data_IF_560733411305
#
_entry.id   IF_560733411305
#
_cell.length_a   1.000
_cell.length_b   1.000
_cell.length_c   1.000
_cell.angle_alpha   90.00
_cell.angle_beta   90.00
_cell.angle_gamma   90.00
#
_symmetry.space_group_name_H-M   'P 1'
#
loop_
_entity.id
_entity.type
_entity.pdbx_description
1 polymer ?
#
# COMPACT_ATOMS: atom_id res chain seq x y z
N UNK A 1 -10.88 -27.36 -19.06
CA UNK A 1 -11.37 -26.73 -18.18
C UNK A 1 -10.23 -26.03 -17.32
N UNK A 2 -9.98 -24.80 -18.04
CA UNK A 2 -8.76 -24.08 -17.52
C UNK A 2 -8.73 -22.67 -17.29
N UNK A 3 -9.79 -21.57 -17.70
CA UNK A 3 -9.99 -20.33 -17.96
C UNK A 3 -10.86 -19.38 -16.39
N UNK A 4 -10.90 -20.11 -16.03
CA UNK A 4 -11.42 -19.70 -14.62
C UNK A 4 -10.08 -19.71 -13.70
N UNK A 5 -9.17 -20.50 -13.67
CA UNK A 5 -8.09 -20.75 -12.69
C UNK A 5 -7.26 -19.60 -12.76
N UNK A 6 -6.41 -19.53 -14.07
CA UNK A 6 -5.88 -17.98 -14.38
C UNK A 6 -6.34 -16.86 -14.16
N UNK A 7 -8.04 -16.79 -14.02
CA UNK A 7 -8.57 -15.06 -13.83
C UNK A 7 -8.30 -15.04 -12.13
N UNK A 8 -8.56 -16.50 -11.71
CA UNK A 8 -8.43 -15.87 -10.11
C UNK A 8 -6.83 -16.28 -9.52
N UNK A 9 -6.02 -16.69 -9.90
CA UNK A 9 -4.59 -16.38 -9.89
C UNK A 9 -4.02 -15.21 -10.06
N UNK A 10 -4.78 -14.19 -11.40
CA UNK A 10 -3.92 -13.30 -11.34
C UNK A 10 -5.16 -11.84 -10.64
N UNK A 11 -6.13 -12.60 -10.19
CA UNK A 11 -7.39 -11.42 -8.95
C UNK A 11 -5.85 -11.65 -7.51
N UNK A 12 -5.49 -12.91 -6.85
CA UNK A 12 -5.19 -13.21 -6.01
C UNK A 12 -3.64 -12.19 -6.17
N UNK A 13 -2.87 -12.57 -7.33
CA UNK A 13 -1.33 -11.77 -7.64
C UNK A 13 -1.92 -10.09 -7.45
N UNK A 14 -3.09 -9.79 -8.13
CA UNK A 14 -3.40 -8.13 -7.89
C UNK A 14 -3.91 -7.68 -7.29
N UNK A 15 -4.57 -9.11 -6.16
CA UNK A 15 -4.25 -8.15 -4.47
C UNK A 15 -3.42 -8.66 -3.77
N UNK A 16 -2.67 -9.06 -3.86
CA UNK A 16 -1.21 -9.35 -3.22
C UNK A 16 0.22 -7.97 -3.71
N UNK A 17 -0.15 -7.63 -4.75
CA UNK A 17 0.39 -6.13 -5.35
C UNK A 17 -0.02 -4.95 -4.84
N UNK A 18 -1.06 -4.57 -4.85
CA UNK A 18 -2.11 -3.66 -4.33
C UNK A 18 -1.95 -3.49 -2.90
N UNK A 19 -1.93 -4.51 -2.24
CA UNK A 19 -1.34 -4.08 -0.46
C UNK A 19 -0.14 -3.78 -0.18
N UNK A 20 1.00 -4.37 -1.05
CA UNK A 20 2.41 -4.16 -0.97
C UNK A 20 2.87 -3.27 -1.47
N UNK A 21 1.98 -2.25 -2.74
CA UNK A 21 2.45 -1.45 -3.51
C UNK A 21 2.56 0.31 -2.29
N UNK A 22 1.99 0.53 -1.49
CA UNK A 22 1.85 1.22 -0.07
C UNK A 22 2.82 1.09 0.57
N UNK A 23 3.24 0.04 1.04
CA UNK A 23 4.32 -0.40 1.84
C UNK A 23 5.14 -0.17 1.62
N UNK A 24 5.51 -0.82 0.06
CA UNK A 24 6.71 -0.48 -0.60
C UNK A 24 7.38 0.66 -0.64
N UNK A 25 5.83 2.17 -1.36
CA UNK A 25 6.66 3.21 -1.10
C UNK A 25 6.94 3.86 0.10
N UNK A 26 6.45 3.72 1.15
CA UNK A 26 6.45 3.88 2.34
C UNK A 26 8.41 3.00 2.85
N UNK A 27 8.27 2.21 2.89
CA UNK A 27 9.41 1.63 2.81
C UNK A 27 10.67 1.95 2.29
N UNK A 28 10.76 2.70 0.81
CA UNK A 28 11.46 3.07 -0.05
C UNK A 28 11.70 4.38 0.71
N UNK A 29 10.65 5.06 0.77
CA UNK A 29 10.72 6.72 1.12
C UNK A 29 11.48 6.53 2.67
N UNK A 30 10.93 5.48 3.59
CA UNK A 30 11.61 5.41 4.59
C UNK A 30 13.65 4.97 4.55
N UNK A 31 13.30 4.37 3.64
CA UNK A 31 15.26 4.07 3.16
C UNK A 31 15.70 4.44 2.90
N UNK A 32 15.50 5.67 2.00
CA UNK A 32 16.37 6.76 1.56
C UNK A 32 16.44 7.79 2.39
N UNK A 33 17.53 7.25 3.71
CA UNK A 33 18.52 8.53 4.12
C UNK A 33 17.22 9.68 4.98
N UNK A 34 17.25 9.40 6.20
CA UNK A 34 16.51 10.27 7.17
C UNK A 34 17.12 11.42 7.36
N UNK A 35 18.46 11.55 7.08
CA UNK A 35 19.82 12.90 7.58
C UNK A 35 18.77 14.04 6.57
N UNK A 36 18.38 13.64 6.04
CA UNK A 36 18.09 15.22 4.91
C UNK A 36 16.28 15.67 4.64
N UNK A 37 15.71 15.37 5.57
CA UNK A 37 13.96 15.31 5.52
C UNK A 37 13.58 16.19 6.60
N UNK A 38 13.63 17.42 6.61
CA UNK A 38 13.48 18.62 7.24
C UNK A 38 11.79 18.30 7.77
N UNK A 39 11.14 17.82 7.20
CA UNK A 39 9.99 17.20 7.55
C UNK A 39 9.63 16.14 8.62
N UNK A 40 10.58 15.32 8.65
CA UNK A 40 11.18 14.73 9.76
C UNK A 40 11.43 15.33 11.47
N UNK A 41 11.99 16.60 11.89
CA UNK A 41 11.95 17.24 12.93
C UNK A 41 10.85 17.71 13.70
N UNK A 42 9.69 17.60 12.94
CA UNK A 42 8.29 17.69 13.63
C UNK A 42 8.15 16.53 14.55
N UNK A 43 8.23 16.74 15.44
CA UNK A 43 7.94 16.11 16.32
C UNK A 43 6.89 14.79 15.98
N UNK A 44 6.19 14.60 15.14
CA UNK A 44 4.85 13.55 14.25
C UNK A 44 5.14 12.93 13.25
N UNK A 45 6.55 13.37 12.27
CA UNK A 45 6.74 12.91 11.20
C UNK A 45 6.43 11.86 11.07
N UNK A 46 6.72 10.71 12.00
CA UNK A 46 6.59 8.99 12.05
C UNK A 46 5.04 8.82 11.97
N UNK A 47 4.56 9.22 12.64
CA UNK A 47 2.96 9.21 12.83
C UNK A 47 2.18 9.38 11.77
N UNK A 48 2.73 10.55 11.09
CA UNK A 48 1.96 11.21 9.98
C UNK A 48 1.57 10.37 8.97
N UNK A 49 3.08 9.63 8.73
CA UNK A 49 3.14 8.86 7.17
C UNK A 49 2.76 7.39 7.33
N UNK A 50 2.85 7.05 8.82
CA UNK A 50 2.02 5.58 9.39
C UNK A 50 1.10 5.82 9.32
N UNK A 51 0.08 7.19 9.46
CA UNK A 51 -1.65 7.48 9.26
C UNK A 51 -1.75 7.78 7.79
N UNK A 52 -0.80 8.05 7.06
CA UNK A 52 -0.57 8.33 5.47
C UNK A 52 -1.30 6.51 5.29
N UNK A 53 0.20 5.98 5.64
CA UNK A 53 0.39 4.48 4.66
C UNK A 53 -0.96 3.62 4.99
N UNK A 54 -1.59 3.92 6.54
CA UNK A 54 -2.24 3.15 7.47
C UNK A 54 -4.21 3.87 6.63
N UNK A 55 -3.97 4.80 5.71
CA UNK A 55 -5.08 5.46 5.15
C UNK A 55 -5.46 5.07 3.58
N UNK A 56 -3.90 5.22 3.48
CA UNK A 56 -3.59 4.69 2.00
C UNK A 56 -4.13 3.19 1.80
N UNK A 57 -3.61 2.51 2.27
CA UNK A 57 -4.27 0.63 2.32
C UNK A 57 -5.36 0.74 2.37
N UNK A 58 -6.02 1.30 3.52
CA UNK A 58 -7.21 1.10 3.66
C UNK A 58 -8.28 1.70 2.71
N UNK A 59 -7.87 3.16 2.12
CA UNK A 59 -8.72 3.31 0.83
C UNK A 59 -8.43 2.31 -0.20
N UNK A 60 -7.59 1.79 -0.58
CA UNK A 60 -7.13 1.26 -1.98
C UNK A 60 -8.14 -0.15 -1.29
N UNK A 61 -8.14 -0.89 -0.01
CA UNK A 61 -9.39 -1.99 0.55
C UNK A 61 -10.29 -1.72 0.12
N UNK A 62 -10.83 -0.39 0.82
CA UNK A 62 -11.82 0.05 0.28
C UNK A 62 -12.67 0.07 -0.49
N UNK A 63 -12.14 0.65 -1.80
CA UNK A 63 -12.15 0.49 -3.12
C UNK A 63 -11.95 -0.17 -3.65
N UNK A 64 -11.46 -1.24 -3.13
CA UNK A 64 -11.33 -2.95 -3.84
C UNK A 64 -12.53 -3.43 -3.55
N UNK A 65 -13.09 -3.10 -2.26
CA UNK A 65 -14.24 -3.70 -1.93
C UNK A 65 -15.83 -3.02 -2.78
N UNK A 66 -15.16 -1.82 -2.61
CA UNK A 66 -16.50 -1.40 -3.51
C UNK A 66 -16.75 -1.34 -4.77
N UNK A 67 -16.04 -2.29 -5.71
CA UNK A 67 -15.51 -2.38 -7.00
C UNK A 67 -16.39 -3.85 -7.14
N UNK A 68 -16.48 -4.67 -6.00
CA UNK A 68 -17.26 -5.82 -5.94
C UNK A 68 -15.90 -6.61 -6.82
N UNK A 69 -14.77 -6.64 -7.01
CA UNK A 69 -13.85 -7.58 -7.65
C UNK A 69 -13.55 -9.04 -6.41
N UNK A 70 -13.95 -8.57 -5.29
CA UNK A 70 -14.33 -9.83 -4.03
C UNK A 70 -15.81 -9.94 -4.08
#
# INVERSE_FOLDING_TARGET
MSANQTGEIIKVLTLITVITTPLMIVGTWYGMNFEGIQEFKLKYGYEMAITITVVATGLTIWWFKKKKWL
#
